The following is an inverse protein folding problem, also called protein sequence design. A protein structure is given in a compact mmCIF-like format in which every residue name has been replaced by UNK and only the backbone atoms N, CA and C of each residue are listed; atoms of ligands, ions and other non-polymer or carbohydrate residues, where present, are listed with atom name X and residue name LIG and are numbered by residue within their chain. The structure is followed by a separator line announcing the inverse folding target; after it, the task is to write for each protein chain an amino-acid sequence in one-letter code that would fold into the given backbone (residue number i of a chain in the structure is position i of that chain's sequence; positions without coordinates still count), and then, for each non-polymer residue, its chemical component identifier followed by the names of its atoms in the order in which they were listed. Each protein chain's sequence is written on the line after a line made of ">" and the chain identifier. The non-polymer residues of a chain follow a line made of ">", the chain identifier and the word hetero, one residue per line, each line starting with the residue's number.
data_IF_937982328264
#
_entry.id   IF_937982328264
#
_cell.length_a   1.000
_cell.length_b   1.000
_cell.length_c   1.000
_cell.angle_alpha   90.00
_cell.angle_beta   90.00
_cell.angle_gamma   90.00
#
_symmetry.space_group_name_H-M   'P 1'
#
loop_
_entity.id
_entity.type
_entity.pdbx_description
1 polymer ?
#
# COMPACT_ATOMS: atom_id res chain seq x y z
N UNK A 1 18.31 14.65 -59.75
CA UNK A 1 18.62 15.25 -58.31
C UNK A 1 16.76 15.41 -57.50
N UNK A 2 15.76 15.20 -58.13
CA UNK A 2 14.47 15.68 -57.82
C UNK A 2 14.16 14.60 -57.10
N UNK A 3 14.39 12.99 -57.68
CA UNK A 3 13.86 11.63 -57.32
C UNK A 3 14.91 11.00 -55.81
N UNK A 4 15.92 11.53 -55.78
CA UNK A 4 16.83 11.15 -54.75
C UNK A 4 16.88 11.98 -53.59
N UNK A 5 16.32 13.34 -53.56
CA UNK A 5 15.43 13.76 -52.60
C UNK A 5 14.08 13.14 -52.25
N UNK A 6 13.38 12.58 -52.92
CA UNK A 6 11.87 12.11 -53.09
C UNK A 6 12.04 11.11 -52.50
N UNK A 7 13.02 9.93 -52.56
CA UNK A 7 13.45 8.28 -52.01
C UNK A 7 13.37 8.78 -50.13
N UNK A 8 14.55 9.84 -50.14
CA UNK A 8 15.07 10.00 -48.85
C UNK A 8 13.90 10.59 -47.80
N UNK A 9 13.11 11.39 -48.52
CA UNK A 9 12.02 12.11 -48.27
C UNK A 9 10.53 10.86 -47.66
N UNK A 10 10.46 10.08 -48.15
CA UNK A 10 10.10 8.52 -48.29
C UNK A 10 10.81 7.78 -46.98
N UNK A 11 11.77 7.39 -47.16
CA UNK A 11 12.69 6.89 -46.11
C UNK A 11 12.64 7.56 -45.17
N UNK A 12 12.52 8.83 -44.83
CA UNK A 12 13.18 9.69 -43.30
C UNK A 12 11.23 9.30 -43.14
N UNK A 13 10.30 9.72 -43.24
CA UNK A 13 8.91 9.66 -43.28
C UNK A 13 8.62 7.67 -42.55
N UNK A 14 8.94 6.73 -43.22
CA UNK A 14 9.04 5.56 -42.97
C UNK A 14 9.44 5.02 -41.46
N UNK A 15 10.20 5.81 -41.15
CA UNK A 15 11.55 5.60 -40.25
C UNK A 15 10.69 6.26 -39.04
N UNK A 16 10.00 7.39 -39.60
CA UNK A 16 9.23 8.00 -38.16
C UNK A 16 8.01 7.30 -37.91
N UNK A 17 7.45 7.15 -39.15
CA UNK A 17 6.31 6.22 -38.42
C UNK A 17 6.44 5.04 -37.94
N UNK A 18 7.57 4.10 -38.00
CA UNK A 18 8.00 2.92 -37.45
C UNK A 18 8.71 3.72 -35.69
N UNK A 19 9.21 4.55 -35.49
CA UNK A 19 9.43 5.03 -34.58
C UNK A 19 8.14 6.09 -33.30
N UNK A 20 7.60 5.92 -33.79
CA UNK A 20 6.14 6.21 -33.39
C UNK A 20 5.55 5.49 -33.12
N UNK A 21 5.30 4.26 -33.95
CA UNK A 21 4.21 3.08 -33.51
C UNK A 21 5.14 2.69 -32.72
N UNK A 22 6.68 2.54 -32.83
CA UNK A 22 7.00 1.69 -31.66
C UNK A 22 7.36 2.76 -30.00
N UNK A 23 7.03 3.65 -30.07
CA UNK A 23 7.40 4.55 -28.63
C UNK A 23 5.44 4.55 -28.48
N UNK A 24 4.63 4.60 -29.17
CA UNK A 24 3.49 4.61 -28.92
C UNK A 24 3.12 2.90 -28.04
N UNK A 25 3.52 1.55 -28.56
CA UNK A 25 3.55 0.03 -28.13
C UNK A 25 4.34 0.28 -26.74
N UNK A 26 5.72 1.29 -26.42
CA UNK A 26 6.50 1.21 -25.38
C UNK A 26 5.44 1.68 -24.26
N UNK A 27 4.96 3.35 -24.89
CA UNK A 27 4.02 3.77 -24.18
C UNK A 27 2.97 3.03 -23.33
N UNK A 28 1.99 1.93 -23.73
CA UNK A 28 1.67 1.15 -23.70
C UNK A 28 1.84 -0.14 -22.84
N UNK A 29 3.27 -0.73 -23.05
CA UNK A 29 3.81 -1.39 -21.91
C UNK A 29 4.30 -0.63 -20.66
N UNK A 30 4.47 0.62 -20.95
CA UNK A 30 4.86 1.08 -19.53
C UNK A 30 3.78 1.59 -18.40
N UNK A 31 2.21 1.64 -19.46
CA UNK A 31 1.01 1.73 -18.41
C UNK A 31 0.75 0.69 -17.68
N UNK A 32 1.04 -0.52 -18.61
CA UNK A 32 0.70 -1.90 -18.03
C UNK A 32 1.64 -2.45 -17.03
N UNK A 33 3.17 -2.11 -16.83
CA UNK A 33 4.01 -2.64 -15.86
C UNK A 33 3.75 -1.35 -14.70
N UNK A 34 2.96 0.03 -14.91
CA UNK A 34 2.64 0.72 -13.85
C UNK A 34 1.63 0.11 -13.01
N UNK A 35 0.62 -0.14 -13.72
CA UNK A 35 -0.54 -0.86 -13.08
C UNK A 35 0.09 -2.23 -12.76
N UNK A 36 0.87 -3.23 -13.00
CA UNK A 36 1.50 -4.64 -12.45
C UNK A 36 2.20 -4.13 -11.02
N UNK A 37 2.97 -2.90 -11.35
CA UNK A 37 3.83 -2.51 -9.69
C UNK A 37 2.97 -1.86 -9.03
N UNK A 38 2.03 -1.55 -9.25
CA UNK A 38 0.69 -0.81 -8.02
C UNK A 38 0.02 -2.05 -7.27
N UNK A 39 -0.22 -3.08 -8.70
CA UNK A 39 -0.85 -4.04 -7.73
C UNK A 39 -0.06 -5.26 -6.47
N UNK A 40 1.50 -5.12 -7.52
CA UNK A 40 2.40 -5.80 -6.40
C UNK A 40 2.82 -5.06 -5.14
N UNK A 41 2.43 -3.40 -4.91
CA UNK A 41 2.86 -2.86 -4.13
C UNK A 41 1.60 -3.15 -2.59
N UNK A 42 0.38 -3.14 -3.69
CA UNK A 42 -1.00 -3.20 -2.73
C UNK A 42 -0.45 -4.81 -2.00
N UNK A 43 -0.11 -6.00 -3.33
CA UNK A 43 0.08 -7.49 -2.60
C UNK A 43 1.32 -7.38 -1.49
N UNK A 44 2.11 -6.25 -1.49
CA UNK A 44 3.30 -6.45 -0.42
C UNK A 44 3.24 -5.93 0.66
N UNK A 45 2.12 -4.57 0.71
CA UNK A 45 1.56 -3.93 1.60
C UNK A 45 0.82 -4.73 2.22
N UNK A 46 -0.18 -5.65 2.02
CA UNK A 46 -0.94 -6.47 2.65
C UNK A 46 -0.11 -7.62 3.38
N UNK A 47 1.00 -8.06 2.98
CA UNK A 47 1.89 -9.23 3.53
C UNK A 47 2.61 -8.38 4.54
N UNK A 48 2.88 -7.54 4.22
CA UNK A 48 4.01 -6.85 5.41
C UNK A 48 2.82 -6.62 6.58
N UNK A 49 1.71 -5.70 6.21
CA UNK A 49 0.60 -5.61 7.54
C UNK A 49 0.42 -6.95 8.14
N UNK A 50 0.16 -7.95 7.63
CA UNK A 50 0.13 -9.84 7.76
C UNK A 50 0.84 -10.33 8.10
N UNK A 51 2.19 -9.51 8.29
CA UNK A 51 3.78 -10.50 9.01
C UNK A 51 3.54 -10.68 10.15
N UNK A 52 2.66 -10.16 11.11
CA UNK A 52 2.77 -10.71 12.60
C UNK A 52 1.17 -11.50 12.78
N UNK A 53 0.58 -11.82 11.62
CA UNK A 53 -0.39 -12.59 11.98
C UNK A 53 0.38 -14.27 11.11
N UNK A 54 0.36 -14.63 12.03
CA UNK A 54 0.90 -16.77 12.31
C UNK A 54 -0.32 -17.69 12.06
N UNK A 55 -1.53 -17.23 12.43
CA UNK A 55 -2.49 -17.86 12.22
C UNK A 55 -3.64 -17.24 12.34
N UNK A 56 -4.49 -17.06 11.33
CA UNK A 56 -6.00 -16.81 11.57
C UNK A 56 -7.08 -17.39 12.72
N UNK A 57 -6.63 -18.98 12.90
CA UNK A 57 -6.82 -19.67 13.73
C UNK A 57 -6.52 -19.35 15.26
N UNK A 58 -5.86 -18.62 15.64
CA UNK A 58 -5.52 -18.60 16.92
C UNK A 58 -6.84 -17.55 18.09
N UNK A 59 -7.10 -17.98 18.94
CA UNK A 59 -7.81 -17.24 20.20
C UNK A 59 -7.24 -16.04 20.25
N UNK A 60 -8.02 -14.70 20.29
CA UNK A 60 -7.66 -13.64 20.87
C UNK A 60 -6.36 -13.43 21.89
N UNK A 61 -6.86 -14.45 22.60
CA UNK A 61 -5.97 -14.83 24.17
C UNK A 61 -4.03 -15.04 24.01
N UNK A 62 -4.25 -15.63 22.85
CA UNK A 62 -3.10 -16.22 21.97
C UNK A 62 -2.56 -15.56 20.95
N UNK A 63 -2.91 -14.50 20.86
CA UNK A 63 -2.23 -13.66 20.20
C UNK A 63 -1.29 -12.74 20.27
N UNK A 64 -0.19 -12.33 20.04
CA UNK A 64 0.62 -11.50 20.63
C UNK A 64 0.86 -10.00 20.13
N UNK A 65 1.15 -8.88 20.96
CA UNK A 65 0.44 -7.99 20.95
C UNK A 65 0.88 -7.31 19.95
N UNK A 66 1.66 -7.66 18.88
CA UNK A 66 2.43 -7.07 17.38
C UNK A 66 1.54 -7.89 16.54
N UNK A 67 1.10 -9.30 16.86
CA UNK A 67 0.11 -9.70 15.74
C UNK A 67 -1.17 -9.15 15.82
N UNK A 68 -1.65 -8.59 17.17
CA UNK A 68 -2.97 -7.45 16.91
C UNK A 68 -2.81 -6.39 16.25
N UNK A 69 -1.93 -6.26 16.56
CA UNK A 69 -1.68 -4.59 15.57
C UNK A 69 -1.10 -4.48 13.97
N UNK A 70 -0.85 -5.91 13.76
CA UNK A 70 -0.67 -6.09 12.11
C UNK A 70 -2.29 -6.26 11.84
N UNK A 71 -2.76 -7.29 12.83
CA UNK A 71 -4.44 -7.25 11.92
C UNK A 71 -5.10 -5.96 11.71
N UNK A 72 -5.30 -5.11 13.13
CA UNK A 72 -5.79 -3.63 12.53
C UNK A 72 -5.42 -3.25 11.94
N UNK A 73 -3.69 -3.27 11.22
CA UNK A 73 -3.35 -2.63 10.47
C UNK A 73 -3.34 -2.86 8.88
N UNK A 74 -3.90 -3.93 8.80
CA UNK A 74 -3.97 -5.05 7.54
C UNK A 74 -6.13 -4.45 7.36
N UNK A 75 -6.97 -4.78 8.20
CA UNK A 75 -8.30 -4.12 8.51
C UNK A 75 -8.49 -3.01 7.82
N UNK A 76 -7.67 -1.94 8.34
CA UNK A 76 -7.77 -0.63 8.06
C UNK A 76 -7.01 0.05 6.73
N UNK A 77 -6.15 -0.75 6.38
CA UNK A 77 -5.60 -0.90 5.25
C UNK A 77 -6.65 -1.84 3.91
N UNK A 78 -7.08 -2.56 4.22
CA UNK A 78 -8.13 -3.21 3.40
C UNK A 78 -9.35 -2.27 2.81
N UNK A 79 -10.10 -1.71 4.02
CA UNK A 79 -11.07 -0.82 4.27
C UNK A 79 -10.68 0.31 3.43
N UNK A 80 -9.20 1.06 3.56
CA UNK A 80 -8.87 2.24 2.31
C UNK A 80 -8.96 1.79 0.71
N UNK A 81 -7.88 0.41 0.55
CA UNK A 81 -7.86 0.04 -1.01
C UNK A 81 -9.70 -0.33 -1.32
N UNK A 82 -10.83 -0.99 -0.44
CA UNK A 82 -11.88 -0.61 -1.25
C UNK A 82 -12.57 -0.07 -1.49
N UNK A 83 -11.90 1.29 -0.79
CA UNK A 83 -13.35 2.35 -0.32
C UNK A 83 -12.37 3.66 -1.68
N UNK A 84 -12.39 4.64 -0.95
CA UNK A 84 -11.56 6.14 -1.47
C UNK A 84 -10.11 6.32 -1.19
N UNK A 85 -9.19 5.07 -0.67
CA UNK A 85 -7.88 5.27 -0.57
C UNK A 85 -7.40 5.53 0.96
N UNK A 86 -8.55 6.00 1.50
CA UNK A 86 -8.31 6.64 3.11
C UNK A 86 -9.74 5.93 3.63
N UNK A 87 -9.34 5.88 4.53
CA UNK A 87 -10.16 4.97 5.86
C UNK A 87 -9.86 5.43 7.46
N UNK A 88 -10.58 5.68 7.90
CA UNK A 88 -10.85 5.61 9.71
C UNK A 88 -11.32 4.61 10.33
N UNK A 89 -10.53 4.31 11.59
CA UNK A 89 -11.65 3.38 12.39
C UNK A 89 -11.33 3.79 13.80
N UNK A 90 -12.20 3.49 14.41
CA UNK A 90 -12.60 3.96 16.12
C UNK A 90 -12.80 2.81 16.79
N UNK A 91 -12.62 3.43 17.97
CA UNK A 91 -12.59 1.86 18.83
C UNK A 91 -13.14 0.78 18.86
N UNK A 92 -14.33 1.31 18.26
CA UNK A 92 -16.16 0.00 17.90
C UNK A 92 -15.35 -0.57 16.74
N UNK A 93 -15.05 -0.24 15.76
CA UNK A 93 -14.53 -0.83 14.42
C UNK A 93 -13.46 -2.16 14.94
N UNK A 94 -12.42 -1.15 15.70
CA UNK A 94 -11.47 -2.27 16.04
C UNK A 94 -12.02 -3.43 16.88
N UNK A 95 -12.76 -3.55 17.87
CA UNK A 95 -13.46 -4.16 18.75
C UNK A 95 -14.35 -5.06 18.17
N UNK A 96 -15.22 -4.99 17.35
CA UNK A 96 -16.15 -5.45 16.38
C UNK A 96 -15.27 -6.09 15.29
N UNK A 97 -15.09 -5.39 14.21
CA UNK A 97 -14.79 -5.62 12.64
C UNK A 97 -13.78 -6.75 12.54
N UNK A 98 -12.40 -6.39 13.87
CA UNK A 98 -11.01 -7.13 14.23
C UNK A 98 -11.18 -7.90 14.69
N UNK A 99 -11.73 -7.68 15.98
CA UNK A 99 -11.75 -8.43 17.28
C UNK A 99 -12.70 -9.40 17.57
N UNK A 100 -14.01 -9.06 17.47
CA UNK A 100 -15.14 -9.84 17.53
C UNK A 100 -15.62 -9.54 19.11
N UNK A 101 -15.70 -8.55 19.67
CA UNK A 101 -15.71 -7.85 20.27
C UNK A 101 -14.93 -8.09 21.89
N UNK A 102 -13.63 -8.75 21.75
CA UNK A 102 -12.94 -9.27 22.62
C UNK A 102 -11.83 -8.13 23.30
N UNK A 103 -11.54 -7.36 23.17
CA UNK A 103 -10.74 -6.43 23.23
C UNK A 103 -11.36 -5.13 24.11
N UNK A 104 -11.13 -4.60 25.61
CA UNK A 104 -11.70 -3.28 25.93
C UNK A 104 -11.69 -1.77 25.05
N UNK A 105 -12.13 -1.17 25.28
CA UNK A 105 -12.33 0.01 24.70
C UNK A 105 -10.17 1.04 24.82
N UNK A 106 -10.21 0.79 26.15
CA UNK A 106 -9.13 1.43 26.59
C UNK A 106 -7.95 0.38 25.23
N UNK A 107 -7.81 -0.82 25.70
CA UNK A 107 -7.16 -1.42 24.29
C UNK A 107 -6.81 -1.19 23.50
N UNK A 108 -8.17 -1.15 22.77
CA UNK A 108 -8.49 -0.71 21.45
C UNK A 108 -7.39 0.59 21.07
N UNK A 109 -7.88 1.43 21.97
CA UNK A 109 -6.72 2.94 21.94
C UNK A 109 -5.52 3.08 21.62
N UNK A 110 -4.98 1.69 22.78
CA UNK A 110 -3.82 1.29 22.61
C UNK A 110 -3.01 0.94 21.46
N UNK A 111 -3.79 -0.41 20.81
CA UNK A 111 -3.20 -0.52 19.61
C UNK A 111 -3.60 0.20 18.54
N UNK A 112 -4.47 1.56 18.28
CA UNK A 112 -4.28 2.23 17.70
C UNK A 112 -2.94 2.98 17.46
N UNK A 113 -2.87 3.61 18.52
CA UNK A 113 -1.15 4.00 18.86
C UNK A 113 -0.22 3.34 18.69
N UNK A 114 -0.35 2.32 18.61
CA UNK A 114 0.79 1.50 18.21
C UNK A 114 0.88 1.28 16.44
N UNK A 115 -0.34 1.20 16.02
CA UNK A 115 -0.68 1.05 14.60
C UNK A 115 -0.33 2.19 13.92
N UNK A 116 -0.31 3.13 14.74
CA UNK A 116 -0.29 4.77 13.96
C UNK A 116 1.71 4.81 13.67
N UNK A 117 2.53 3.91 14.54
CA UNK A 117 3.72 4.06 13.89
C UNK A 117 4.34 3.57 12.36
N UNK A 118 3.50 3.49 12.48
CA UNK A 118 3.98 3.16 10.36
C UNK A 118 3.28 4.28 9.32
N UNK A 119 4.34 4.71 8.31
CA UNK A 119 3.92 5.43 7.18
C UNK A 119 2.23 5.27 6.91
N UNK A 120 1.51 6.35 6.76
CA UNK A 120 0.34 6.33 5.97
C UNK A 120 -0.72 5.87 7.65
N UNK A 121 -0.63 6.29 8.27
CA UNK A 121 -1.39 5.58 9.60
C UNK A 121 -1.06 6.74 10.43
N UNK A 122 -2.35 7.34 10.99
CA UNK A 122 -2.27 8.02 11.93
C UNK A 122 -3.55 8.28 12.93
N UNK A 123 -3.28 8.91 14.38
CA UNK A 123 -4.51 8.71 15.17
C UNK A 123 -4.51 9.99 15.42
N UNK A 124 -6.15 10.14 14.99
CA UNK A 124 -6.76 11.23 14.76
C UNK A 124 -7.76 11.83 16.11
N UNK A 125 -8.29 12.68 16.74
CA UNK A 125 -8.85 13.30 17.56
C UNK A 125 -9.74 14.46 17.19
N UNK A 126 -10.60 14.28 16.20
CA UNK A 126 -11.92 15.09 16.12
C UNK A 126 -12.38 15.92 17.26
N UNK A 127 -13.26 16.88 16.95
CA UNK A 127 -13.46 17.73 18.16
C UNK A 127 -14.61 16.99 19.23
N UNK A 128 -15.44 16.20 18.07
CA UNK A 128 -16.42 15.38 18.44
C UNK A 128 -15.79 14.52 19.85
N UNK A 129 -14.83 14.02 20.29
CA UNK A 129 -14.21 13.61 21.04
C UNK A 129 -13.72 12.05 20.95
N UNK A 130 -14.08 10.96 20.20
CA UNK A 130 -13.43 9.92 20.02
C UNK A 130 -12.04 9.62 18.81
N UNK A 131 -11.20 9.07 19.25
CA UNK A 131 -9.91 8.86 18.56
C UNK A 131 -10.56 8.04 17.93
N UNK A 132 -9.54 8.18 16.54
CA UNK A 132 -9.77 7.35 15.40
C UNK A 132 -8.63 7.22 14.63
N UNK A 133 -8.41 5.95 14.14
CA UNK A 133 -7.32 5.50 13.29
C UNK A 133 -7.16 5.60 12.21
N UNK A 134 -6.50 6.71 11.49
CA UNK A 134 -6.80 7.10 10.06
C UNK A 134 -5.85 6.73 9.23
N UNK A 135 -5.52 5.96 7.81
CA UNK A 135 -5.16 5.04 7.17
C UNK A 135 -4.89 6.12 5.35
N UNK A 136 -4.12 6.33 5.22
CA UNK A 136 -3.59 6.45 3.82
C UNK A 136 -3.14 5.84 2.91
N UNK A 137 -4.18 4.62 2.00
CA UNK A 137 -3.35 3.21 1.63
C UNK A 137 -2.22 3.82 0.76
N UNK A 138 -2.06 4.91 0.31
CA UNK A 138 -1.20 5.67 -1.03
C UNK A 138 0.28 5.67 -0.02
N UNK A 139 0.23 6.27 1.26
CA UNK A 139 1.32 6.25 1.96
C UNK A 139 1.81 5.39 2.67
N UNK A 140 0.30 4.33 3.12
CA UNK A 140 1.38 3.09 3.32
C UNK A 140 2.38 2.42 2.41
N UNK A 141 1.40 2.16 1.23
CA UNK A 141 2.11 1.24 -0.16
C UNK A 141 3.78 2.07 0.25
N UNK A 142 3.95 3.57 0.00
CA UNK A 142 5.51 3.88 -0.28
C UNK A 142 6.00 3.43 1.25
N UNK A 143 5.57 3.39 2.50
CA UNK A 143 6.50 3.29 3.94
C UNK A 143 7.20 2.16 3.45
N UNK A 144 5.73 1.11 2.98
CA UNK A 144 6.09 -0.55 2.92
C UNK A 144 7.58 -0.77 1.99
N UNK A 145 7.70 -0.02 1.04
CA UNK A 145 8.56 -0.03 0.10
C UNK A 145 10.49 0.61 0.57
N UNK A 146 10.00 1.69 1.24
CA UNK A 146 11.29 2.48 1.86
C UNK A 146 11.43 1.15 3.46
N UNK A 147 10.76 0.79 4.19
CA UNK A 147 11.12 -0.16 5.42
C UNK A 147 11.78 -1.45 4.56
N UNK A 148 11.39 -2.09 3.75
CA UNK A 148 12.09 -2.57 2.90
C UNK A 148 13.46 -2.87 2.72
N UNK A 149 13.82 -1.21 2.37
CA UNK A 149 15.26 -0.64 1.55
C UNK A 149 16.13 -0.68 3.03
N UNK A 150 15.71 0.25 3.97
CA UNK A 150 16.45 0.34 4.58
C UNK A 150 16.37 -0.65 5.94
N UNK A 151 15.78 -2.02 5.76
CA UNK A 151 16.35 -3.48 6.90
C UNK A 151 17.18 -4.08 5.69
N UNK A 152 17.52 -4.05 4.87
CA UNK A 152 18.61 -4.33 3.89
C UNK A 152 19.74 -3.94 4.00
N UNK A 153 20.14 -2.57 4.34
CA UNK A 153 21.07 -1.71 4.41
C UNK A 153 21.65 -2.01 5.77
N UNK A 154 20.63 -2.39 6.78
CA UNK A 154 21.30 -2.36 8.54
C UNK A 154 22.17 -3.96 8.52
N UNK A 155 21.87 -4.64 7.78
CA UNK A 155 21.96 -6.58 7.91
C UNK A 155 24.30 -6.17 7.34
N UNK A 156 24.14 -5.27 6.63
CA UNK A 156 25.21 -4.99 5.32
C UNK A 156 26.70 -4.55 5.94
N UNK A 157 26.34 -4.09 7.44
CA UNK A 157 26.91 -2.80 8.57
C UNK A 157 27.55 -3.28 9.62
N UNK A 158 26.85 -5.24 9.58
CA UNK A 158 27.05 -6.18 10.52
C UNK A 158 28.54 -6.85 10.08
#
# INVERSE_FOLDING_TARGET
>A
MSEEDDVSARDALAIAQRALAKANGLESDLDEVTDEIERLREDVTSLELRLSEHDDDRDYAELTRDDKVGMVREHAFQKASRGSGVAALDYDDIMWEVFDGEPSADHCYTLMKLAADVRGFEVKTPPSGNRSLTVDAREAKRGAVFSSANKTTSEEVR
#
